data_IF_481595521949
#
_entry.id   IF_481595521949
#
_cell.length_a   1.000
_cell.length_b   1.000
_cell.length_c   1.000
_cell.angle_alpha   90.00
_cell.angle_beta   90.00
_cell.angle_gamma   90.00
#
_symmetry.space_group_name_H-M   'P 1'
#
loop_
_entity.id
_entity.type
_entity.pdbx_description
1 polymer ?
#
# COMPACT_ATOMS: atom_id res chain seq x y z
N UNK A 1 4.50 -24.52 16.13
CA UNK A 1 5.78 -25.39 15.23
C UNK A 1 4.97 -24.97 13.98
N UNK A 2 5.70 -24.33 12.62
CA UNK A 2 4.72 -24.72 11.14
C UNK A 2 4.89 -25.75 10.40
N UNK A 3 3.77 -26.36 9.29
CA UNK A 3 4.03 -27.90 9.30
C UNK A 3 4.87 -27.76 7.89
N UNK A 4 5.84 -29.02 7.83
CA UNK A 4 6.80 -28.95 6.81
C UNK A 4 5.93 -28.52 5.20
N UNK A 5 5.03 -28.49 5.47
CA UNK A 5 4.08 -28.86 3.91
C UNK A 5 4.10 -26.73 3.86
N UNK A 6 3.74 -26.53 4.77
CA UNK A 6 3.34 -25.02 4.82
C UNK A 6 4.61 -24.32 4.45
N UNK A 7 6.13 -24.57 5.09
CA UNK A 7 7.74 -24.01 4.88
C UNK A 7 7.73 -23.89 3.64
N UNK A 8 7.37 -25.19 2.66
CA UNK A 8 7.52 -25.39 1.13
C UNK A 8 6.78 -24.62 0.32
N UNK A 9 5.60 -24.60 0.76
CA UNK A 9 4.75 -23.52 0.15
C UNK A 9 5.28 -21.73 0.25
N UNK A 10 5.60 -21.55 1.30
CA UNK A 10 6.12 -20.38 1.69
C UNK A 10 7.35 -19.90 0.57
N UNK A 11 7.91 -21.33 0.76
CA UNK A 11 9.42 -20.61 0.17
C UNK A 11 9.11 -21.06 -1.54
N UNK A 12 8.37 -21.61 -1.67
CA UNK A 12 8.08 -21.33 -3.51
C UNK A 12 7.16 -20.72 -3.74
N UNK A 13 6.45 -19.64 -3.66
CA UNK A 13 5.80 -18.75 -3.00
C UNK A 13 6.59 -17.01 -3.56
N UNK A 14 7.66 -16.98 -2.36
CA UNK A 14 8.79 -16.27 -2.33
C UNK A 14 10.03 -16.20 -4.26
N UNK A 15 10.00 -17.76 -4.09
CA UNK A 15 10.53 -17.89 -5.27
C UNK A 15 9.71 -17.03 -6.87
N UNK A 16 8.61 -17.55 -6.90
CA UNK A 16 7.74 -17.08 -7.86
C UNK A 16 7.29 -15.55 -7.62
N UNK A 17 7.69 -15.20 -6.90
CA UNK A 17 7.52 -13.32 -6.31
C UNK A 17 9.26 -12.45 -7.24
N UNK A 18 10.20 -13.22 -7.80
CA UNK A 18 11.03 -12.87 -8.10
C UNK A 18 10.51 -12.34 -9.46
N UNK A 19 9.91 -13.09 -9.87
CA UNK A 19 9.52 -13.39 -11.75
C UNK A 19 9.11 -12.43 -11.95
N UNK A 20 9.46 -11.40 -13.47
CA UNK A 20 8.29 -10.18 -13.65
C UNK A 20 7.37 -10.41 -13.83
N UNK A 21 6.60 -11.71 -14.22
CA UNK A 21 5.34 -12.01 -14.29
C UNK A 21 4.50 -11.86 -12.94
N UNK A 22 4.90 -12.23 -12.10
CA UNK A 22 4.64 -12.16 -10.76
C UNK A 22 4.33 -11.24 -10.15
N UNK A 23 5.76 -9.80 -10.30
CA UNK A 23 5.59 -8.63 -10.17
C UNK A 23 4.39 -7.49 -11.14
N UNK A 24 4.56 -7.99 -12.03
CA UNK A 24 3.71 -7.35 -13.15
C UNK A 24 2.21 -7.55 -12.42
N UNK A 25 1.15 -9.08 -12.09
CA UNK A 25 0.34 -8.97 -11.74
C UNK A 25 -0.06 -7.80 -10.27
N UNK A 26 0.83 -8.33 -9.37
CA UNK A 26 1.10 -8.12 -7.82
C UNK A 26 1.46 -6.26 -7.89
N UNK A 27 1.15 -5.67 -8.80
CA UNK A 27 1.74 -4.18 -9.01
C UNK A 27 0.36 -3.45 -8.97
N UNK A 28 -0.70 -4.33 -9.74
CA UNK A 28 -1.99 -3.69 -9.49
C UNK A 28 -2.29 -3.68 -7.87
N UNK A 29 -2.47 -4.45 -7.24
CA UNK A 29 -2.62 -4.60 -5.70
C UNK A 29 -1.94 -4.22 -4.49
N UNK A 30 -0.48 -3.71 -5.59
CA UNK A 30 0.61 -2.97 -4.46
C UNK A 30 -0.31 -1.23 -4.82
N UNK A 31 -0.68 -1.28 -5.87
CA UNK A 31 -1.18 0.29 -5.90
C UNK A 31 -2.59 0.33 -5.01
N UNK A 32 -3.63 -0.64 -4.97
CA UNK A 32 -4.57 -0.48 -4.01
C UNK A 32 -4.24 0.06 -2.57
N UNK A 33 -3.12 -1.03 -2.57
CA UNK A 33 -2.58 -1.19 -0.75
C UNK A 33 -1.87 0.38 -0.53
N UNK A 34 -1.29 0.94 -1.97
CA UNK A 34 -0.63 2.44 -1.66
C UNK A 34 -1.71 3.63 -1.43
N UNK A 35 -2.68 3.23 -2.33
CA UNK A 35 -3.92 4.03 -1.75
C UNK A 35 -4.51 3.96 -0.85
N UNK A 36 -5.22 3.11 -0.16
CA UNK A 36 -5.15 2.98 1.12
C UNK A 36 -4.65 3.39 2.21
N UNK A 37 -3.15 3.05 1.97
CA UNK A 37 -1.95 3.36 3.00
C UNK A 37 -1.68 5.21 3.39
N UNK A 38 -2.11 5.68 2.29
CA UNK A 38 -2.21 7.14 2.29
C UNK A 38 -2.89 7.98 2.67
N UNK A 39 -4.67 7.48 2.23
CA UNK A 39 -5.85 7.54 3.05
C UNK A 39 -5.85 7.46 4.42
N UNK A 40 -5.48 6.15 5.09
CA UNK A 40 -4.86 6.07 6.47
C UNK A 40 -3.89 6.81 7.03
N UNK A 41 -2.95 7.18 6.58
CA UNK A 41 -1.39 7.69 7.17
C UNK A 41 -1.80 9.55 7.23
N UNK A 42 -2.10 9.82 6.07
CA UNK A 42 -2.21 10.99 5.56
C UNK A 42 -3.49 11.96 5.74
N UNK A 43 -4.78 11.43 5.67
CA UNK A 43 -6.12 11.79 6.09
C UNK A 43 -6.44 10.90 7.14
N UNK A 44 -5.99 10.08 7.53
CA UNK A 44 -6.90 9.95 8.84
C UNK A 44 -7.91 8.62 8.72
N UNK A 45 -8.38 8.60 7.56
CA UNK A 45 -9.83 7.41 7.10
C UNK A 45 -9.74 6.03 7.94
N UNK A 46 -9.47 5.87 8.86
CA UNK A 46 -9.85 4.45 9.87
C UNK A 46 -10.95 5.04 10.86
N UNK A 47 -11.40 6.01 11.33
CA UNK A 47 -11.66 7.22 11.85
C UNK A 47 -12.74 8.18 11.41
N UNK A 48 -13.75 7.56 11.42
CA UNK A 48 -15.59 9.12 11.71
C UNK A 48 -15.39 10.04 12.41
N UNK A 49 -15.44 11.13 12.64
CA UNK A 49 -15.53 11.84 13.52
C UNK A 49 -17.04 11.80 13.49
N UNK A 50 -17.91 11.70 13.39
CA UNK A 50 -19.64 11.15 13.21
C UNK A 50 -20.36 10.18 13.38
N UNK A 51 -21.38 10.08 13.93
CA UNK A 51 -22.24 8.84 14.11
C UNK A 51 -23.03 8.58 13.04
N UNK A 52 -22.80 7.41 12.24
CA UNK A 52 -23.87 7.44 11.35
C UNK A 52 -23.43 6.94 9.95
N UNK A 53 -23.84 6.42 8.86
CA UNK A 53 -22.96 5.78 7.94
C UNK A 53 -22.82 7.03 6.71
N UNK A 54 -24.27 7.69 6.87
CA UNK A 54 -24.34 8.99 5.77
C UNK A 54 -23.21 9.86 6.05
N UNK A 55 -22.74 10.48 7.24
CA UNK A 55 -21.95 11.23 7.28
C UNK A 55 -20.81 10.17 7.03
N UNK A 56 -20.26 9.44 7.70
CA UNK A 56 -19.14 8.50 7.07
C UNK A 56 -18.88 8.10 5.30
N UNK A 57 -19.82 8.02 5.17
CA UNK A 57 -19.80 8.21 3.87
C UNK A 57 -19.25 9.14 2.64
N UNK A 58 -19.94 10.27 3.92
CA UNK A 58 -19.50 11.53 3.42
C UNK A 58 -17.94 12.14 3.50
N UNK A 59 -17.32 11.74 4.60
CA UNK A 59 -16.02 11.72 4.97
C UNK A 59 -15.52 11.12 3.95
N UNK A 60 -16.01 9.77 3.80
CA UNK A 60 -14.82 8.91 2.83
C UNK A 60 -14.79 9.62 1.68
N UNK A 61 -15.89 10.41 0.90
CA UNK A 61 -15.55 11.34 -0.45
C UNK A 61 -15.07 12.41 -0.50
N UNK A 62 -15.35 12.83 0.57
CA UNK A 62 -14.10 14.28 0.66
C UNK A 62 -12.93 14.16 0.71
N UNK A 63 -12.42 12.65 1.94
CA UNK A 63 -11.51 12.29 1.47
C UNK A 63 -10.24 11.41 -0.07
N UNK A 64 -11.42 10.70 -0.31
CA UNK A 64 -10.84 10.38 -1.78
C UNK A 64 -10.75 11.96 -3.07
N UNK A 65 -11.44 12.82 -2.84
CA UNK A 65 -11.54 14.31 -3.49
C UNK A 65 -10.09 14.76 -3.21
N UNK A 66 -9.83 14.77 -1.77
CA UNK A 66 -8.93 15.20 -1.31
C UNK A 66 -7.15 14.41 -1.69
N UNK A 67 -7.06 13.27 -1.32
CA UNK A 67 -6.40 12.73 -2.33
C UNK A 67 -5.79 12.51 -3.73
N UNK A 68 -7.49 12.67 -4.57
CA UNK A 68 -6.70 13.65 -5.90
C UNK A 68 -6.08 14.62 -6.16
N UNK A 69 -6.90 15.43 -5.12
CA UNK A 69 -6.15 16.88 -5.16
C UNK A 69 -4.65 17.03 -4.78
N UNK A 70 -4.25 16.17 -3.99
CA UNK A 70 -2.72 16.01 -3.17
C UNK A 70 -1.87 15.48 -4.63
N UNK A 71 -2.79 13.84 -5.19
CA UNK A 71 -1.75 13.51 -6.20
C UNK A 71 -1.92 14.33 -7.64
N UNK A 72 -2.54 15.38 -7.69
CA UNK A 72 -2.18 15.98 -8.82
C UNK A 72 -1.03 17.45 -8.77
N UNK A 73 -1.46 17.67 -7.30
CA UNK A 73 -0.24 18.98 -7.34
C UNK A 73 1.34 17.89 -7.24
N UNK A 74 1.49 16.95 -6.93
CA UNK A 74 2.48 16.47 -6.82
C UNK A 74 3.22 15.89 -8.17
N UNK A 75 2.25 15.59 -9.00
CA UNK A 75 2.51 15.40 -10.48
C UNK A 75 2.33 16.11 -11.21
N UNK A 76 2.08 17.72 -10.99
CA UNK A 76 2.14 18.81 -11.21
C UNK A 76 3.56 19.29 -10.76
N UNK A 77 4.04 19.35 -9.99
CA UNK A 77 5.55 19.23 -9.04
C UNK A 77 6.22 18.33 -9.37
N UNK A 78 5.68 17.42 -10.77
CA UNK A 78 7.46 16.48 -10.94
C UNK A 78 8.04 15.36 -9.64
N UNK A 79 6.50 15.61 -8.42
CA UNK A 79 7.09 14.30 -7.38
C UNK A 79 7.55 13.53 -7.71
N UNK A 80 8.26 11.87 -7.85
CA UNK A 80 8.33 11.34 -8.00
C UNK A 80 7.34 10.36 -6.75
N UNK A 81 6.61 9.08 -7.41
CA UNK A 81 5.66 8.03 -6.73
C UNK A 81 6.35 7.41 -5.25
N UNK A 82 5.81 7.56 -4.01
CA UNK A 82 6.36 7.28 -2.92
C UNK A 82 6.81 5.90 -3.30
N UNK A 83 8.17 5.82 -2.77
CA UNK A 83 8.86 4.49 -2.63
C UNK A 83 8.46 3.53 -1.47
N UNK A 84 8.74 2.03 -2.17
CA UNK A 84 8.17 1.05 -0.63
C UNK A 84 9.10 1.50 0.48
N UNK A 85 8.34 1.67 1.61
CA UNK A 85 9.27 1.47 2.98
C UNK A 85 9.92 -0.01 3.47
N UNK A 86 11.39 0.82 3.39
CA UNK A 86 12.26 -0.44 4.05
C UNK A 86 11.83 -0.43 5.39
N UNK A 87 11.87 -1.19 5.83
CA UNK A 87 11.67 -1.91 7.52
C UNK A 87 13.05 -1.54 7.91
N UNK A 88 13.34 -1.21 9.15
CA UNK A 88 14.53 -1.23 10.04
C UNK A 88 15.30 -2.92 9.85
N UNK A 89 14.35 -4.00 10.12
CA UNK A 89 14.91 -5.18 9.44
C UNK A 89 15.11 -5.27 8.14
N UNK A 90 15.01 -5.18 6.94
CA UNK A 90 15.40 -5.43 5.40
C UNK A 90 16.20 -4.57 5.31
N UNK A 91 16.93 -3.05 6.05
CA UNK A 91 17.83 -2.28 5.55
C UNK A 91 18.88 -3.23 6.05
N UNK A 92 18.83 -4.13 7.03
CA UNK A 92 20.19 -4.84 7.85
C UNK A 92 20.60 -5.65 6.68
N UNK A 93 19.77 -5.95 5.80
CA UNK A 93 20.42 -6.75 4.03
C UNK A 93 21.66 -6.70 3.86
N UNK A 94 22.75 -7.10 3.77
CA UNK A 94 24.35 -6.98 3.70
C UNK A 94 24.11 -6.85 1.77
N UNK A 95 24.47 -5.97 1.21
CA UNK A 95 24.70 -5.15 -0.32
C UNK A 95 25.23 -6.03 -0.86
N UNK A 96 24.47 -6.74 -1.80
CA UNK A 96 25.25 -8.25 -2.72
C UNK A 96 26.11 -7.40 -3.45
#
# INVERSE_FOLDING_TARGET
MRSRAEHKAIQRNRRAQLTKTWKAQYNVRAGIEGTISQGVRAFGMRRSRYIGLAKTHLQHLLIAAAMNVVRLSDWLDGMPHSKTRTSRFAALNPAI
#
